data_IF_576756537213
#
_entry.id   IF_576756537213
#
_cell.length_a   1.000
_cell.length_b   1.000
_cell.length_c   1.000
_cell.angle_alpha   90.00
_cell.angle_beta   90.00
_cell.angle_gamma   90.00
#
_symmetry.space_group_name_H-M   'P 1'
#
loop_
_entity.id
_entity.type
_entity.pdbx_description
1 polymer ?
#
# COMPACT_ATOMS: atom_id res chain seq x y z
N UNK A 1 -5.46 -1.62 0.34
CA UNK A 1 -5.25 0.00 0.85
C UNK A 1 -4.41 0.65 0.09
N UNK A 2 -5.31 1.52 -0.51
CA UNK A 2 -4.58 3.07 -0.94
C UNK A 2 -4.85 4.09 -0.74
N UNK A 3 -3.73 5.29 -1.07
CA UNK A 3 -4.14 6.54 -1.32
C UNK A 3 -3.77 7.27 -3.23
N UNK A 4 -3.82 6.23 -3.82
CA UNK A 4 -4.05 6.97 -4.90
C UNK A 4 -5.25 6.60 -5.79
N UNK A 5 -5.53 8.17 -6.56
CA UNK A 5 -7.11 7.96 -7.14
C UNK A 5 -6.81 7.25 -8.27
N UNK A 6 -5.50 6.60 -9.16
CA UNK A 6 -6.10 5.92 -10.02
C UNK A 6 -6.16 4.28 -9.79
N UNK A 7 -5.97 3.78 -8.50
CA UNK A 7 -6.60 2.74 -8.05
C UNK A 7 -8.01 2.48 -7.71
N UNK A 8 -8.28 3.74 -7.28
CA UNK A 8 -9.49 3.90 -6.79
C UNK A 8 -9.99 3.92 -7.99
N UNK A 9 -9.78 4.24 -8.74
CA UNK A 9 -10.92 4.24 -10.57
C UNK A 9 -10.28 3.09 -11.11
N UNK A 10 -9.40 2.26 -10.72
CA UNK A 10 -9.38 0.69 -12.04
C UNK A 10 -10.12 0.27 -11.66
N UNK A 11 -10.44 -0.67 -12.86
CA UNK A 11 -11.84 -1.21 -12.33
C UNK A 11 -10.97 -3.18 -11.88
N UNK A 12 -11.08 -3.84 -10.35
CA UNK A 12 -10.75 -4.41 -9.86
C UNK A 12 -11.73 -5.81 -10.16
N UNK A 13 -11.42 -6.78 -10.58
CA UNK A 13 -11.98 -8.54 -10.46
C UNK A 13 -11.30 -8.95 -9.11
N UNK A 14 -12.88 -8.97 -8.13
CA UNK A 14 -12.59 -9.56 -6.78
C UNK A 14 -11.83 -9.04 -5.72
N UNK A 15 -11.62 -7.40 -5.83
CA UNK A 15 -10.77 -6.61 -5.13
C UNK A 15 -11.30 -5.47 -5.17
N UNK A 16 -11.71 -5.83 -3.58
CA UNK A 16 -12.45 -3.95 -2.98
C UNK A 16 -11.13 -2.91 -2.76
N UNK A 17 -11.40 -2.24 -3.38
CA UNK A 17 -10.84 -0.81 -2.61
C UNK A 17 -10.53 -0.27 -1.29
N UNK A 18 -10.07 0.31 -0.29
CA UNK A 18 -9.93 0.76 0.35
C UNK A 18 -8.82 2.28 0.30
N UNK A 19 -9.87 2.94 -0.05
CA UNK A 19 -9.10 4.69 -0.13
C UNK A 19 -8.82 5.65 0.82
N UNK A 20 -7.87 5.50 1.09
CA UNK A 20 -7.17 6.88 2.57
C UNK A 20 -7.09 8.14 1.61
N UNK A 21 -7.42 9.55 2.20
CA UNK A 21 -7.29 10.22 1.72
C UNK A 21 -6.54 11.26 2.14
N UNK A 22 -5.03 10.40 2.35
CA UNK A 22 -3.91 10.85 3.27
C UNK A 22 -2.81 10.70 2.97
N UNK A 23 -1.82 10.79 3.28
CA UNK A 23 0.00 10.35 3.22
C UNK A 23 0.33 8.87 2.41
N UNK A 24 0.54 8.58 2.20
CA UNK A 24 1.65 6.99 2.15
C UNK A 24 1.49 6.82 3.39
N UNK A 25 2.44 7.29 4.38
CA UNK A 25 2.79 6.89 5.82
C UNK A 25 1.37 6.78 6.67
N UNK A 26 0.26 7.38 6.09
CA UNK A 26 -0.89 7.09 6.74
C UNK A 26 -1.61 5.60 5.81
N UNK A 27 -1.07 5.43 5.00
CA UNK A 27 -1.87 4.25 4.37
C UNK A 27 -0.99 2.68 5.49
N UNK A 28 0.20 3.21 5.43
CA UNK A 28 0.93 2.38 6.19
C UNK A 28 0.32 1.85 7.95
N UNK A 29 -0.02 3.68 8.00
CA UNK A 29 -0.67 3.10 9.78
C UNK A 29 -1.90 1.90 9.82
N UNK A 30 -2.84 2.86 8.79
CA UNK A 30 -3.93 2.20 8.84
C UNK A 30 -3.67 0.28 8.15
N UNK A 31 -3.12 0.17 7.28
CA UNK A 31 -2.49 -1.52 6.98
C UNK A 31 -1.72 -2.28 8.40
N UNK A 32 -0.87 -1.14 9.42
CA UNK A 32 -0.35 -1.88 9.91
C UNK A 32 -1.49 -2.35 11.36
N UNK A 33 -2.92 -1.17 11.27
CA UNK A 33 -3.73 -1.37 12.18
C UNK A 33 -4.74 -3.14 11.91
N UNK A 34 -4.48 -3.57 10.33
CA UNK A 34 -5.39 -4.32 9.82
C UNK A 34 -5.04 -5.61 10.72
N UNK A 35 -3.41 -5.56 10.06
CA UNK A 35 -2.70 -6.85 10.56
C UNK A 35 -2.21 -6.80 11.88
N UNK A 36 -2.42 -6.13 12.79
CA UNK A 36 -2.61 -6.37 14.19
C UNK A 36 -4.13 -7.16 14.23
N UNK A 37 -5.34 -6.55 13.73
CA UNK A 37 -6.33 -7.12 13.73
C UNK A 37 -6.85 -8.60 13.14
N UNK A 38 -5.59 -9.06 12.48
CA UNK A 38 -5.59 -10.56 11.83
C UNK A 38 -5.56 -10.59 10.40
N UNK A 39 -5.82 -9.18 9.57
CA UNK A 39 -5.40 -9.66 8.23
C UNK A 39 -3.79 -9.70 7.78
N UNK A 40 -3.59 -10.37 6.88
CA UNK A 40 -2.88 -11.11 6.31
C UNK A 40 -2.24 -9.80 5.11
N UNK A 41 -0.91 -9.62 5.43
CA UNK A 41 -0.08 -8.63 3.96
C UNK A 41 0.60 -9.70 2.54
N UNK A 42 -0.43 -9.22 1.99
CA UNK A 42 -0.26 -10.12 0.34
C UNK A 42 0.70 -9.46 -0.81
N UNK A 43 0.98 -8.32 -0.04
CA UNK A 43 1.96 -7.34 -1.35
C UNK A 43 3.39 -6.47 -0.28
N UNK A 44 4.54 -6.36 -1.06
CA UNK A 44 5.72 -5.97 0.19
C UNK A 44 5.03 -4.22 0.09
N UNK A 45 5.07 -3.50 1.44
CA UNK A 45 4.59 -2.50 1.42
C UNK A 45 5.33 -1.20 1.26
N UNK A 46 6.67 -2.08 1.29
CA UNK A 46 7.61 -1.00 0.08
C UNK A 46 8.01 -1.03 -0.68
N UNK A 47 7.25 -1.93 -2.05
CA UNK A 47 7.34 -2.74 -2.86
C UNK A 47 7.14 -1.32 -4.07
N UNK A 48 7.92 -1.24 -4.79
CA UNK A 48 8.61 -0.04 -5.39
C UNK A 48 8.99 1.47 -5.66
N UNK A 49 9.23 0.98 -4.30
CA UNK A 49 10.11 2.51 -3.69
C UNK A 49 11.26 2.52 -4.10
N UNK A 50 12.26 3.53 -4.36
CA UNK A 50 13.86 3.82 -4.27
C UNK A 50 14.29 4.15 -2.74
N UNK A 51 13.41 5.46 -2.13
CA UNK A 51 13.20 5.67 -1.01
C UNK A 51 11.99 5.79 -0.58
N UNK A 52 11.87 5.42 0.63
CA UNK A 52 10.12 5.68 1.27
C UNK A 52 9.55 6.76 1.12
N UNK A 53 10.23 7.75 1.16
CA UNK A 53 9.86 9.13 1.12
C UNK A 53 9.89 10.08 -0.25
N UNK A 54 9.78 9.33 -1.05
CA UNK A 54 10.33 9.96 -2.56
C UNK A 54 9.56 9.86 -3.47
N UNK A 55 8.43 8.79 -2.68
CA UNK A 55 6.78 8.92 -3.92
C UNK A 55 5.94 9.27 -2.80
N UNK A 56 4.82 9.59 -3.18
CA UNK A 56 3.41 10.04 -2.39
C UNK A 56 2.51 9.44 -2.48
N UNK A 57 2.66 7.75 -3.07
CA UNK A 57 1.26 7.41 -3.37
C UNK A 57 1.82 5.85 -2.81
N UNK A 58 0.85 4.88 -2.39
CA UNK A 58 1.47 3.85 -1.78
C UNK A 58 -0.03 2.68 -2.14
N UNK A 59 -0.03 1.75 -2.56
CA UNK A 59 -1.09 0.72 -2.71
C UNK A 59 -0.31 -0.54 -2.04
N UNK A 60 -1.49 -0.99 -0.70
CA UNK A 60 -0.96 -2.33 -0.29
C UNK A 60 -1.95 -3.58 -0.01
N UNK A 61 -1.59 -4.66 -0.61
CA UNK A 61 -2.61 -5.41 -0.85
C UNK A 61 -2.61 -6.28 0.56
N UNK A 62 -3.80 -6.38 1.38
CA UNK A 62 -4.37 -7.53 2.33
C UNK A 62 -5.11 -7.95 2.44
N UNK A 63 -5.28 -9.43 3.15
CA UNK A 63 -6.27 -9.95 2.82
C UNK A 63 -7.50 -9.74 3.09
N UNK A 64 -8.86 -10.23 2.85
CA UNK A 64 -10.27 -9.27 2.88
C UNK A 64 -10.69 -9.79 4.59
N UNK A 65 -10.58 -10.75 5.10
CA UNK A 65 -11.03 -11.93 5.87
C UNK A 65 -9.67 -11.81 7.24
N UNK A 66 -9.92 -11.74 8.38
CA UNK A 66 -9.17 -11.40 9.36
C UNK A 66 -9.24 -12.95 10.17
N UNK A 67 -8.18 -13.56 10.35
CA UNK A 67 -8.15 -15.17 11.11
C UNK A 67 -6.86 -15.00 11.87
N UNK A 68 -7.11 -14.68 12.80
CA UNK A 68 -5.99 -14.68 13.98
C UNK A 68 -4.16 -13.65 13.37
N UNK A 69 -3.31 -13.60 14.17
CA UNK A 69 -2.55 -12.57 13.82
C UNK A 69 -1.77 -13.14 13.08
N UNK A 70 -0.67 -12.52 12.28
CA UNK A 70 -0.29 -12.93 11.27
C UNK A 70 1.28 -12.16 11.24
N UNK A 71 1.95 -13.05 12.30
CA UNK A 71 3.28 -12.66 13.03
C UNK A 71 4.35 -11.78 11.79
N UNK A 72 4.29 -12.71 10.71
CA UNK A 72 5.07 -11.89 9.88
C UNK A 72 4.55 -11.21 8.69
N UNK A 73 2.95 -10.63 8.87
CA UNK A 73 2.65 -9.82 8.10
C UNK A 73 2.66 -8.30 9.37
N UNK A 74 3.02 -8.68 10.76
CA UNK A 74 2.91 -7.20 11.90
C UNK A 74 4.55 -7.38 11.47
N UNK A 75 5.02 -8.27 11.84
CA UNK A 75 6.72 -7.73 11.67
C UNK A 75 7.05 -6.94 10.42
N UNK A 76 6.40 -7.33 9.47
CA UNK A 76 6.71 -6.29 8.05
C UNK A 76 6.32 -5.25 7.70
N UNK A 77 5.03 -5.00 8.21
CA UNK A 77 4.28 -4.11 8.07
C UNK A 77 5.00 -2.45 9.37
N UNK A 78 5.43 -3.03 10.33
CA UNK A 78 6.51 -2.69 11.32
C UNK A 78 7.82 -2.12 11.29
N UNK A 79 8.39 -2.85 10.22
CA UNK A 79 9.82 -2.73 9.75
C UNK A 79 9.55 -1.53 8.86
N UNK A 80 8.40 -1.68 7.84
CA UNK A 80 8.16 -1.13 7.11
C UNK A 80 8.23 0.89 7.30
N UNK A 81 7.26 0.83 8.53
CA UNK A 81 6.90 2.20 9.05
C UNK A 81 8.04 2.50 9.64
N UNK A 82 9.00 1.68 10.07
CA UNK A 82 9.93 2.20 10.92
C UNK A 82 11.38 2.47 9.86
N UNK A 83 11.37 2.25 8.58
CA UNK A 83 12.12 2.39 7.64
C UNK A 83 11.54 3.59 6.70
N UNK A 84 9.90 4.44 6.73
CA UNK A 84 10.02 5.20 5.94
C UNK A 84 9.75 6.52 7.34
N UNK A 85 9.65 6.15 8.83
CA UNK A 85 10.35 7.44 9.43
C UNK A 85 11.94 7.62 9.64
N UNK A 86 12.59 6.75 9.24
CA UNK A 86 13.72 6.78 9.51
C UNK A 86 14.46 7.86 8.36
N UNK A 87 13.49 7.64 7.06
CA UNK A 87 13.76 8.82 6.07
C UNK A 87 12.87 10.30 5.84
N UNK A 88 12.04 10.32 6.84
CA UNK A 88 11.66 11.22 7.37
C UNK A 88 10.68 11.61 6.49
N UNK A 89 9.75 13.06 6.82
CA UNK A 89 8.70 13.46 5.89
C UNK A 89 9.01 13.78 4.23
N UNK A 90 8.15 13.84 3.60
CA UNK A 90 8.17 14.44 2.06
C UNK A 90 8.41 15.64 2.00
N UNK A 91 9.58 15.89 1.59
CA UNK A 91 9.44 17.87 1.77
C UNK A 91 9.57 18.41 0.42
N UNK A 92 9.57 17.71 -0.79
CA UNK A 92 10.12 17.87 -2.33
C UNK A 92 8.04 17.99 -3.18
N UNK A 93 8.05 19.11 -3.45
CA UNK A 93 6.82 19.39 -4.16
C UNK A 93 6.74 18.72 -5.18
N UNK A 94 6.07 18.05 -5.97
CA UNK A 94 6.03 17.34 -7.25
C UNK A 94 5.33 18.40 -8.34
N UNK A 95 5.04 18.60 -9.63
CA UNK A 95 4.20 18.70 -10.81
C UNK A 95 3.24 17.83 -10.58
N UNK A 96 2.16 18.75 -11.45
CA UNK A 96 1.20 17.52 -11.63
C UNK A 96 1.61 16.26 -12.72
N UNK A 97 2.60 16.80 -13.59
CA UNK A 97 2.92 15.46 -14.26
C UNK A 97 3.39 14.51 -13.37
N UNK A 98 4.56 14.67 -12.59
CA UNK A 98 5.36 14.03 -12.13
C UNK A 98 4.34 13.18 -11.04
N UNK A 99 3.41 13.90 -10.39
CA UNK A 99 2.48 13.40 -9.41
C UNK A 99 1.58 12.18 -10.38
N UNK A 100 1.16 12.36 -11.31
CA UNK A 100 0.37 11.71 -12.37
C UNK A 100 1.63 10.37 -12.67
N UNK A 101 2.66 10.35 -13.27
CA UNK A 101 3.51 9.02 -13.16
C UNK A 101 3.62 8.38 -11.77
N UNK A 102 4.31 8.97 -10.95
CA UNK A 102 3.85 8.09 -9.61
C UNK A 102 2.59 7.55 -9.46
N UNK A 103 1.85 8.23 -9.92
CA UNK A 103 0.07 6.91 -9.94
C UNK A 103 0.31 5.85 -10.61
N UNK A 104 0.89 6.20 -11.92
CA UNK A 104 0.94 5.23 -12.95
C UNK A 104 1.68 3.97 -12.59
N UNK A 105 2.85 3.98 -12.11
CA UNK A 105 3.94 3.36 -11.84
C UNK A 105 3.17 2.77 -9.89
N UNK A 106 2.71 3.31 -9.51
CA UNK A 106 2.19 2.32 -8.40
C UNK A 106 0.74 1.81 -8.69
N UNK A 107 0.14 1.96 -9.72
CA UNK A 107 -1.36 1.20 -9.85
C UNK A 107 -0.52 0.12 -10.93
N UNK A 108 0.49 0.27 -11.30
CA UNK A 108 1.61 -0.59 -12.30
C UNK A 108 1.83 -1.97 -11.20
N UNK A 109 2.16 -1.37 -9.99
CA UNK A 109 2.69 -2.32 -9.26
C UNK A 109 1.50 -3.33 -8.82
N UNK A 110 0.82 -2.88 -8.09
CA UNK A 110 -0.01 -3.39 -7.00
C UNK A 110 -1.04 -4.07 -7.71
N UNK A 111 -1.41 -3.86 -9.43
CA UNK A 111 -2.23 -4.53 -10.61
C UNK A 111 -1.32 -6.24 -10.75
N UNK A 112 0.31 -5.78 -10.64
CA UNK A 112 1.21 -7.10 -10.78
C UNK A 112 0.89 -7.96 -9.52
N UNK A 113 1.04 -6.80 -8.22
CA UNK A 113 0.79 -7.97 -7.21
C UNK A 113 -0.86 -8.55 -7.04
N UNK A 114 -1.69 -8.48 -7.27
CA UNK A 114 -3.34 -8.41 -7.16
C UNK A 114 -3.49 -10.01 -8.44
N UNK A 115 -3.07 -9.63 -9.53
CA UNK A 115 -2.98 -10.74 -10.44
C UNK A 115 -2.00 -12.30 -9.75
N UNK A 116 -0.86 -12.04 -9.27
CA UNK A 116 -0.18 -12.71 -8.57
C UNK A 116 -0.97 -13.32 -7.27
N UNK A 117 -1.30 -13.02 -6.59
CA UNK A 117 -2.58 -13.22 -5.18
C UNK A 117 -4.14 -13.30 -6.09
N UNK A 118 -4.42 -14.20 -7.63
CA UNK A 118 -5.57 -13.77 -7.96
C UNK A 118 -6.57 -14.94 -7.19
N UNK A 119 -5.86 -16.19 -6.40
CA UNK A 119 -6.73 -16.88 -6.18
C UNK A 119 -6.95 -16.34 -4.42
N UNK A 120 -6.93 -15.27 -3.96
CA UNK A 120 -7.02 -14.88 -2.37
C UNK A 120 -7.59 -13.59 -2.86
N UNK A 121 -8.95 -13.17 -2.02
CA UNK A 121 -9.80 -12.57 -1.88
C UNK A 121 -9.14 -11.28 -1.03
N UNK A 122 -8.64 -9.95 -1.45
CA UNK A 122 -8.32 -9.36 -1.23
C UNK A 122 -8.75 -7.99 -0.76
N UNK A 123 -7.92 -7.29 -0.25
CA UNK A 123 -8.86 -5.65 -0.08
C UNK A 123 -7.58 -4.65 -0.44
N UNK A 124 -7.31 -3.72 -0.98
CA UNK A 124 -6.03 -2.96 -1.45
C UNK A 124 -6.11 -1.58 -0.66
#
# INVERSE_FOLDING_TARGET
MSNNPLVLKHRWEKISVRYVDDSAAAVLLTVRDLCHGGHKLLSHPLSGSVKPNETPYKSILVSETASGTDVESVQLIEKAIEVMNRFGPIRRKWREKELHDFQLVDESLIADAADASANDLTII
#
